data_IF_364395396181
#
_entry.id   IF_364395396181
#
_cell.length_a   1.000
_cell.length_b   1.000
_cell.length_c   1.000
_cell.angle_alpha   90.00
_cell.angle_beta   90.00
_cell.angle_gamma   90.00
#
_symmetry.space_group_name_H-M   'P 1'
#
loop_
_entity.id
_entity.type
_entity.pdbx_description
1 polymer ?
#
# COMPACT_ATOMS: atom_id res chain seq x y z
N UNK A 1 22.71 8.82 -0.85
CA UNK A 1 21.09 8.73 -0.47
C UNK A 1 21.79 7.86 0.88
N UNK A 2 20.84 8.77 1.89
CA UNK A 2 20.15 7.99 3.38
C UNK A 2 19.54 6.87 2.72
N UNK A 3 19.87 5.78 4.36
CA UNK A 3 19.44 4.46 4.02
C UNK A 3 18.09 4.09 4.38
N UNK A 4 17.40 5.55 4.62
CA UNK A 4 15.74 5.58 5.09
C UNK A 4 15.13 5.78 3.85
N UNK A 5 15.86 6.88 2.80
CA UNK A 5 15.38 6.95 1.56
C UNK A 5 15.42 5.39 0.33
N UNK A 6 16.52 4.78 0.36
CA UNK A 6 16.64 3.65 -0.13
C UNK A 6 15.46 2.39 0.22
N UNK A 7 15.22 2.24 2.03
CA UNK A 7 14.37 1.57 2.35
C UNK A 7 12.82 1.93 1.83
N UNK A 8 12.62 3.31 2.16
CA UNK A 8 11.31 3.51 1.21
C UNK A 8 10.73 3.42 -0.14
N UNK A 9 11.60 3.43 -0.66
CA UNK A 9 11.86 3.46 -2.37
C UNK A 9 11.11 1.87 -2.62
N UNK A 10 12.20 0.85 -1.49
CA UNK A 10 12.10 -0.43 -1.73
C UNK A 10 10.12 -0.78 -1.32
N UNK A 11 10.01 -0.31 -0.70
CA UNK A 11 8.73 -0.47 0.60
C UNK A 11 7.55 -0.25 -0.97
N UNK A 12 8.10 1.10 -1.47
CA UNK A 12 7.12 1.99 -2.45
C UNK A 12 6.61 0.91 -3.37
N UNK A 13 7.91 0.19 -3.96
CA UNK A 13 7.63 -0.76 -5.13
C UNK A 13 7.02 -1.92 -4.49
N UNK A 14 7.25 -2.64 -3.74
CA UNK A 14 6.23 -3.19 -3.52
C UNK A 14 4.76 -3.42 -2.37
N UNK A 15 4.59 -1.91 -2.88
CA UNK A 15 3.20 -1.30 -2.16
C UNK A 15 2.50 -1.21 -3.28
N UNK A 16 2.96 -0.38 -4.47
CA UNK A 16 2.22 -0.09 -5.64
C UNK A 16 2.26 -1.54 -6.11
N UNK A 17 3.17 -2.47 -6.43
CA UNK A 17 3.16 -3.57 -7.18
C UNK A 17 2.10 -4.32 -6.76
N UNK A 18 1.99 -4.79 -5.31
CA UNK A 18 0.82 -5.74 -5.00
C UNK A 18 -0.57 -4.97 -4.35
N UNK A 19 -0.54 -3.91 -4.92
CA UNK A 19 -2.04 -2.51 -4.76
C UNK A 19 -2.47 -3.42 -6.33
N UNK A 20 -1.73 -2.80 -7.62
CA UNK A 20 -2.22 -3.19 -8.07
C UNK A 20 -2.69 -4.47 -9.14
N UNK A 21 -1.82 -5.62 -8.63
CA UNK A 21 -2.02 -6.93 -8.81
C UNK A 21 -3.18 -7.14 -7.85
N UNK A 22 -3.54 -7.18 -6.79
CA UNK A 22 -4.58 -7.59 -6.07
C UNK A 22 -5.96 -6.51 -5.98
N UNK A 23 -5.69 -5.52 -6.37
CA UNK A 23 -6.73 -4.40 -6.51
C UNK A 23 -8.17 -5.00 -6.65
N UNK A 24 -8.56 -6.34 -6.68
CA UNK A 24 -10.16 -6.99 -7.56
C UNK A 24 -10.35 -7.89 -5.99
N UNK A 25 -9.73 -8.23 -5.36
CA UNK A 25 -9.64 -8.67 -3.96
C UNK A 25 -9.98 -7.99 -2.87
N UNK A 26 -9.22 -6.94 -3.01
CA UNK A 26 -9.19 -6.19 -1.77
C UNK A 26 -10.32 -5.35 -1.35
N UNK A 27 -10.59 -5.28 0.16
CA UNK A 27 -10.95 -4.09 0.35
C UNK A 27 -10.25 -2.57 0.47
N UNK A 28 -10.43 -2.19 -0.24
CA UNK A 28 -9.23 -0.94 -0.07
C UNK A 28 -9.88 0.00 0.58
N UNK A 29 -10.98 0.59 0.76
CA UNK A 29 -11.43 1.33 1.87
C UNK A 29 -11.24 0.47 3.56
N UNK A 30 -10.93 -0.75 3.53
CA UNK A 30 -10.83 -1.20 4.94
C UNK A 30 -9.51 -0.84 5.00
N UNK A 31 -8.47 -1.10 4.19
CA UNK A 31 -7.17 -0.97 4.11
C UNK A 31 -6.63 0.69 4.56
N UNK A 32 -7.39 1.43 3.53
CA UNK A 32 -7.29 3.06 4.45
C UNK A 32 -7.68 3.21 5.72
N UNK A 33 -8.74 2.40 6.01
CA UNK A 33 -9.43 2.71 7.64
C UNK A 33 -8.33 2.50 8.29
N UNK A 34 -7.21 1.01 8.19
CA UNK A 34 -6.84 0.04 9.41
C UNK A 34 -5.60 1.04 9.08
N UNK A 35 -4.70 1.86 8.04
CA UNK A 35 -3.48 3.35 8.23
C UNK A 35 -4.19 4.56 8.84
N UNK A 36 -5.54 4.45 9.23
CA UNK A 36 -6.32 5.80 9.25
C UNK A 36 -5.67 6.89 8.05
N UNK A 37 -6.05 6.44 6.80
CA UNK A 37 -5.42 7.57 5.71
C UNK A 37 -6.69 7.60 5.13
N UNK A 38 -6.80 8.77 4.38
CA UNK A 38 -8.16 9.77 3.94
C UNK A 38 -8.53 8.74 2.54
N UNK A 39 -10.27 8.68 3.07
CA UNK A 39 -10.37 7.93 1.67
C UNK A 39 -10.47 8.12 0.48
N UNK A 40 -10.32 7.12 -0.50
CA UNK A 40 -9.89 7.07 -1.77
C UNK A 40 -8.14 7.53 -2.34
N UNK A 41 -7.40 7.70 -1.30
CA UNK A 41 -5.96 7.89 -1.48
C UNK A 41 -5.81 6.58 -1.99
N UNK A 42 -5.93 5.32 -1.82
CA UNK A 42 -5.24 3.63 -2.40
C UNK A 42 -6.01 4.06 -4.02
N UNK A 43 -7.00 4.41 -3.49
CA UNK A 43 -8.68 4.09 -5.28
C UNK A 43 -7.89 5.22 -5.95
N UNK A 44 -7.30 6.41 -5.70
CA UNK A 44 -6.74 7.32 -6.65
C UNK A 44 -5.50 6.81 -7.23
N UNK A 45 -4.86 6.36 -6.40
CA UNK A 45 -3.59 5.67 -7.04
C UNK A 45 -3.40 4.51 -8.20
N UNK A 46 -4.83 3.31 -7.74
CA UNK A 46 -5.16 2.42 -8.63
C UNK A 46 -5.67 3.10 -9.97
N UNK A 47 -6.70 3.66 -9.66
CA UNK A 47 -7.92 4.15 -11.26
C UNK A 47 -7.04 5.14 -11.83
N UNK A 48 -6.44 6.16 -11.16
CA UNK A 48 -5.88 7.30 -11.82
C UNK A 48 -4.69 7.58 -11.79
N UNK A 49 -3.49 6.38 -11.43
CA UNK A 49 -1.79 6.53 -11.39
C UNK A 49 -1.61 7.80 -10.07
N UNK A 50 -2.33 8.55 -9.65
CA UNK A 50 -1.85 8.89 -8.69
C UNK A 50 -0.97 8.67 -7.72
N UNK A 51 0.21 9.14 -7.84
CA UNK A 51 1.55 8.61 -6.99
C UNK A 51 0.55 8.75 -5.08
N UNK A 52 1.08 7.89 -4.63
CA UNK A 52 0.92 7.50 -2.58
C UNK A 52 2.01 8.39 -2.63
N UNK A 53 1.26 9.31 -1.86
CA UNK A 53 2.59 10.15 -0.96
C UNK A 53 3.42 9.65 -0.43
N UNK A 54 4.58 9.79 0.28
CA UNK A 54 5.69 8.93 1.00
C UNK A 54 5.04 8.38 2.61
N UNK A 55 4.25 9.40 3.22
CA UNK A 55 4.11 9.33 4.47
C UNK A 55 3.24 8.08 4.49
N UNK A 56 2.45 7.62 3.66
CA UNK A 56 1.69 6.31 3.12
C UNK A 56 2.31 5.16 2.95
N UNK A 57 3.37 4.82 2.35
CA UNK A 57 4.24 3.87 2.05
C UNK A 57 4.34 2.88 3.18
N UNK A 58 4.98 3.32 4.06
CA UNK A 58 5.09 2.33 5.42
C UNK A 58 4.21 1.78 6.30
N UNK A 59 3.26 2.51 6.06
CA UNK A 59 1.94 1.95 6.50
C UNK A 59 1.07 1.26 5.89
N UNK A 60 1.22 1.04 4.43
CA UNK A 60 0.33 0.51 3.51
C UNK A 60 1.27 -0.96 3.49
N UNK A 61 2.95 -0.75 3.28
CA UNK A 61 3.71 -1.89 3.54
C UNK A 61 3.74 -3.00 4.57
N UNK A 62 3.16 -1.96 5.89
CA UNK A 62 2.84 -3.03 7.09
C UNK A 62 1.76 -3.81 7.07
N UNK A 63 0.59 -2.71 6.72
CA UNK A 63 -1.06 -3.49 6.43
C UNK A 63 -1.16 -4.81 5.48
N UNK A 64 -0.51 -4.37 4.09
CA UNK A 64 -0.38 -5.63 2.86
C UNK A 64 0.83 -6.95 3.68
N UNK A 65 1.57 -6.51 4.27
CA UNK A 65 2.79 -7.91 5.11
C UNK A 65 2.16 -8.80 6.22
N UNK A 66 1.10 -7.73 6.73
CA UNK A 66 0.25 -8.69 7.39
C UNK A 66 -1.03 -9.54 6.81
N UNK A 67 -1.46 -9.19 6.06
CA UNK A 67 -2.27 -9.55 4.57
C UNK A 67 -1.75 -10.95 3.94
N UNK A 68 -0.83 -10.57 3.35
CA UNK A 68 0.23 -11.74 2.46
C UNK A 68 0.61 -12.64 3.40
N UNK A 69 1.11 -12.65 4.79
CA UNK A 69 1.35 -13.99 5.32
C UNK A 69 0.07 -14.54 5.73
N UNK A 70 -0.89 -14.21 5.35
CA UNK A 70 -2.17 -15.58 5.93
C UNK A 70 -2.07 -16.26 4.72
N UNK A 71 -1.86 -17.38 4.88
CA UNK A 71 -1.43 -17.90 4.01
C UNK A 71 -3.18 -19.29 4.88
N UNK A 72 -4.37 -19.07 3.54
CA UNK A 72 -5.57 -20.35 3.73
C UNK A 72 -4.73 -21.35 3.49
N UNK A 73 -4.71 -22.28 4.92
CA UNK A 73 -3.81 -23.91 4.90
C UNK A 73 -5.39 -24.52 4.50
#
# INVERSE_FOLDING_TARGET
>A
MSQEKKQLEKNRKRVEKWLMSNQRFINITGIEKEISAPKGLVQKFIKYDKKINDKWINPLHGVIKVISSFSLR
#
